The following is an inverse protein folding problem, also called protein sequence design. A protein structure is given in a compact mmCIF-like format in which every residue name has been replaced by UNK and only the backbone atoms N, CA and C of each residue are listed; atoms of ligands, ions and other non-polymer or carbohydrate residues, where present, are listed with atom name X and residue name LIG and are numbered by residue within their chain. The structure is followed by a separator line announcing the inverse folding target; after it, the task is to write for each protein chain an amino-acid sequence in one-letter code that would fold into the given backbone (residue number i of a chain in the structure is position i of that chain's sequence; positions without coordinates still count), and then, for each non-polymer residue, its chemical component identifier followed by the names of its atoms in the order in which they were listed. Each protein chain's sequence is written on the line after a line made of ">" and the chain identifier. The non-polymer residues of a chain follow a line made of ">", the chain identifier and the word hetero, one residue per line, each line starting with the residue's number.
data_IF_367491712133
#
_entry.id   IF_367491712133
#
_cell.length_a   1.000
_cell.length_b   1.000
_cell.length_c   1.000
_cell.angle_alpha   90.00
_cell.angle_beta   90.00
_cell.angle_gamma   90.00
#
_symmetry.space_group_name_H-M   'P 1'
#
loop_
_entity.id
_entity.type
_entity.pdbx_description
1 polymer ?
#
# COMPACT_ATOMS: atom_id res chain seq x y z
N UNK A 1 23.21 5.07 -2.76
CA UNK A 1 22.12 6.14 -1.35
C UNK A 1 21.02 5.02 -0.36
N UNK A 2 21.65 4.95 0.80
CA UNK A 2 20.99 4.50 1.32
C UNK A 2 19.48 5.56 1.19
N UNK A 3 18.41 4.87 1.20
CA UNK A 3 17.14 5.69 1.31
C UNK A 3 16.93 5.49 2.85
N UNK A 4 16.54 6.66 3.25
CA UNK A 4 16.04 6.91 4.66
C UNK A 4 15.08 6.36 5.03
N UNK A 5 14.42 4.84 5.15
CA UNK A 5 13.42 4.40 5.40
C UNK A 5 12.97 5.03 6.63
N UNK A 6 13.05 5.65 7.76
CA UNK A 6 12.27 5.90 8.59
C UNK A 6 11.96 7.12 8.18
N UNK A 7 12.20 7.83 7.37
CA UNK A 7 11.68 9.26 6.34
C UNK A 7 10.31 8.64 5.43
N UNK A 8 11.02 7.66 4.97
CA UNK A 8 9.68 6.86 4.01
C UNK A 8 8.48 6.46 4.96
N UNK A 9 8.95 5.54 5.87
CA UNK A 9 7.76 5.03 6.57
C UNK A 9 6.82 6.49 7.22
N UNK A 10 7.20 7.86 7.54
CA UNK A 10 6.86 8.99 8.43
C UNK A 10 5.65 8.92 7.21
N UNK A 11 6.40 9.39 5.81
CA UNK A 11 5.45 10.10 4.45
C UNK A 11 4.15 9.16 4.18
N UNK A 12 4.70 8.02 4.07
CA UNK A 12 3.85 6.63 3.48
C UNK A 12 2.99 6.10 4.59
N UNK A 13 2.49 6.26 6.02
CA UNK A 13 2.18 6.35 6.76
C UNK A 13 0.60 6.67 6.91
N UNK A 14 0.04 5.98 6.18
CA UNK A 14 -1.53 5.97 5.68
C UNK A 14 -2.37 5.21 7.03
N UNK A 15 -3.47 5.83 7.28
CA UNK A 15 -4.15 4.80 8.19
C UNK A 15 -5.87 5.56 7.94
N UNK A 16 -6.55 4.71 7.47
CA UNK A 16 -8.42 5.04 7.11
C UNK A 16 -8.85 3.92 7.96
N UNK A 17 -9.99 3.94 8.96
CA UNK A 17 -10.85 3.66 9.41
C UNK A 17 -11.89 3.87 9.28
N UNK A 18 -13.34 2.95 8.75
CA UNK A 18 -14.35 2.78 8.67
C UNK A 18 -15.16 2.12 9.05
N UNK A 19 -16.22 2.75 10.23
CA UNK A 19 -16.96 1.43 10.88
C UNK A 19 -18.84 2.37 11.01
N UNK A 20 -19.44 1.44 10.69
CA UNK A 20 -20.71 2.05 10.53
C UNK A 20 -21.72 0.85 10.99
N UNK A 21 -23.24 0.80 11.17
CA UNK A 21 -24.01 0.17 11.85
C UNK A 21 -24.79 -0.58 10.56
N UNK A 22 -24.79 -2.08 11.04
CA UNK A 22 -25.31 -3.24 10.12
C UNK A 22 -26.27 -2.20 9.30
N UNK A 23 -25.79 -1.75 8.20
CA UNK A 23 -27.28 -1.01 7.18
C UNK A 23 -25.97 -1.35 5.72
N UNK A 24 -27.57 -1.60 4.59
CA UNK A 24 -26.60 -2.08 3.19
C UNK A 24 -26.21 -0.84 2.63
N UNK A 25 -26.37 0.75 3.37
CA UNK A 25 -25.75 2.08 3.02
C UNK A 25 -24.39 1.91 3.22
N UNK A 26 -24.15 1.29 4.56
CA UNK A 26 -22.52 1.16 4.67
C UNK A 26 -21.77 0.21 4.09
N UNK A 27 -22.58 -0.88 3.84
CA UNK A 27 -22.04 -1.61 2.75
C UNK A 27 -21.43 -0.94 1.11
N UNK A 28 -22.56 -0.29 0.61
CA UNK A 28 -21.86 0.09 -0.15
C UNK A 28 -21.09 1.53 -0.57
N UNK A 29 -21.21 2.51 0.89
CA UNK A 29 -20.06 3.38 0.84
C UNK A 29 -18.77 3.11 1.12
N UNK A 30 -18.36 1.92 1.62
CA UNK A 30 -17.03 1.33 1.90
C UNK A 30 -16.64 0.88 0.47
N UNK A 31 -17.60 -0.11 -0.11
CA UNK A 31 -17.17 -0.05 -1.58
C UNK A 31 -16.58 0.87 -2.45
N UNK A 32 -17.49 2.38 -2.53
CA UNK A 32 -17.19 3.17 -3.11
C UNK A 32 -15.60 3.98 -2.58
N UNK A 33 -15.49 4.07 -1.07
CA UNK A 33 -14.20 4.44 -1.03
C UNK A 33 -12.93 3.10 -1.09
N UNK A 34 -13.50 1.90 -0.98
CA UNK A 34 -12.27 1.07 -1.66
C UNK A 34 -12.01 1.44 -2.91
N UNK A 35 -12.76 1.30 -4.02
CA UNK A 35 -12.57 1.50 -5.38
C UNK A 35 -11.97 2.61 -5.62
N UNK A 36 -12.59 3.65 -5.03
CA UNK A 36 -11.64 5.37 -4.77
C UNK A 36 -10.39 4.92 -4.40
N UNK A 37 -10.02 4.24 -3.26
CA UNK A 37 -8.76 4.50 -2.48
C UNK A 37 -7.59 3.75 -3.88
N UNK A 38 -8.18 2.46 -4.29
CA UNK A 38 -7.67 1.73 -5.12
C UNK A 38 -6.91 2.25 -6.73
N UNK A 39 -7.99 2.92 -7.09
CA UNK A 39 -7.88 3.70 -8.22
C UNK A 39 -6.56 5.23 -7.71
N UNK A 40 -6.65 5.44 -6.26
CA UNK A 40 -5.97 7.28 -6.73
C UNK A 40 -5.03 6.51 -5.77
N UNK A 41 -4.81 5.28 -4.87
CA UNK A 41 -3.64 4.89 -4.18
C UNK A 41 -2.32 4.92 -5.11
N UNK A 42 -1.74 4.92 -6.41
CA UNK A 42 -0.41 4.85 -6.93
C UNK A 42 -0.41 6.62 -6.76
N UNK A 43 -1.69 7.19 -7.16
CA UNK A 43 -1.06 8.67 -7.26
C UNK A 43 -0.74 9.63 -5.83
N UNK A 44 -1.50 8.74 -4.91
CA UNK A 44 -1.32 9.41 -3.79
C UNK A 44 0.52 8.76 -3.56
N UNK A 45 0.75 7.25 -3.67
CA UNK A 45 2.11 7.04 -3.00
C UNK A 45 2.96 8.00 -3.70
N UNK A 46 2.90 7.70 -5.29
CA UNK A 46 4.18 8.56 -5.98
C UNK A 46 4.39 9.81 -5.60
N UNK A 47 3.10 10.91 -5.17
CA UNK A 47 3.51 12.44 -5.02
C UNK A 47 3.90 12.64 -3.77
N UNK A 48 3.85 11.17 -2.72
CA UNK A 48 4.92 11.51 -1.29
C UNK A 48 6.18 11.04 -1.30
N UNK A 49 6.61 10.21 -2.49
CA UNK A 49 7.82 9.60 -2.81
C UNK A 49 8.62 10.28 -3.87
N UNK A 50 7.62 10.72 -4.56
CA UNK A 50 8.32 11.88 -5.45
C UNK A 50 9.72 12.82 -4.75
N UNK A 51 9.46 13.31 -3.76
CA UNK A 51 10.98 14.16 -3.30
C UNK A 51 11.97 13.49 -2.90
N UNK A 52 11.72 11.83 -2.97
CA UNK A 52 12.42 10.76 -2.57
C UNK A 52 13.82 10.52 -3.76
N UNK A 53 13.11 10.87 -4.75
CA UNK A 53 13.56 10.48 -6.11
C UNK A 53 13.26 9.16 -6.67
N UNK A 54 12.10 8.61 -5.80
CA UNK A 54 11.36 7.30 -5.97
C UNK A 54 9.75 7.34 -6.96
N UNK A 55 9.67 6.48 -7.77
CA UNK A 55 8.84 6.02 -8.18
C UNK A 55 7.99 4.68 -7.25
N UNK A 56 6.39 4.67 -7.87
CA UNK A 56 5.69 3.80 -7.22
C UNK A 56 4.81 2.88 -8.07
N UNK A 57 4.56 1.86 -8.14
CA UNK A 57 3.41 0.82 -8.73
C UNK A 57 2.47 -0.04 -8.07
N UNK A 58 1.26 0.04 -8.07
CA UNK A 58 0.38 -0.97 -7.30
C UNK A 58 0.72 -2.11 -8.30
N UNK A 59 0.91 -3.79 -7.58
CA UNK A 59 1.58 -4.68 -8.22
C UNK A 59 -0.17 -5.13 -8.29
N UNK A 60 -0.70 -5.49 -9.58
CA UNK A 60 -1.75 -6.36 -9.58
C UNK A 60 -1.63 -8.01 -9.89
N UNK A 61 -0.59 -8.51 -8.97
CA UNK A 61 -0.80 -9.39 -8.94
C UNK A 61 -1.13 -10.19 -7.59
N UNK A 62 -1.70 -11.68 -7.19
CA UNK A 62 -1.61 -12.50 -6.34
C UNK A 62 -0.25 -11.57 -5.21
N UNK A 63 -0.78 -11.18 -3.78
CA UNK A 63 0.33 -10.98 -2.74
C UNK A 63 0.73 -12.20 -2.24
N UNK A 64 -0.04 -12.67 -1.91
CA UNK A 64 0.44 -14.35 -1.25
C UNK A 64 1.68 -14.32 -1.91
N UNK A 65 1.92 -14.32 -3.52
CA UNK A 65 3.24 -15.42 -3.63
C UNK A 65 4.60 -14.70 -3.83
N UNK A 66 4.17 -13.07 -3.03
CA UNK A 66 5.21 -12.31 -3.03
C UNK A 66 5.75 -12.38 -1.65
N UNK A 67 4.84 -12.80 -1.00
CA UNK A 67 4.72 -12.37 0.83
C UNK A 67 4.12 -13.51 1.02
N UNK A 68 4.09 -15.04 0.76
CA UNK A 68 3.90 -16.13 1.64
C UNK A 68 3.75 -15.97 2.88
N UNK A 69 2.52 -16.37 3.78
CA UNK A 69 1.88 -16.10 5.23
C UNK A 69 0.82 -16.05 5.49
N UNK A 70 0.48 -16.08 7.00
CA UNK A 70 -0.61 -15.33 7.52
C UNK A 70 -1.47 -14.00 6.81
N UNK A 71 -2.37 -14.06 6.48
CA UNK A 71 -3.07 -13.04 6.08
C UNK A 71 -3.05 -12.37 4.54
N UNK A 72 -1.84 -13.00 3.62
CA UNK A 72 -1.19 -12.01 2.92
C UNK A 72 -2.44 -11.70 1.94
N UNK A 73 -3.52 -12.38 1.38
CA UNK A 73 -4.76 -12.03 0.59
C UNK A 73 -5.40 -10.49 1.27
N UNK A 74 -4.47 -10.07 2.46
CA UNK A 74 -4.96 -8.59 2.59
C UNK A 74 -3.98 -7.74 2.62
N UNK A 75 -3.27 -7.94 1.76
CA UNK A 75 -2.19 -7.46 1.45
C UNK A 75 -2.48 -6.44 -0.29
N UNK A 76 -2.09 -5.20 -0.05
CA UNK A 76 -1.74 -4.16 -1.43
C UNK A 76 -0.58 -4.06 -1.10
N UNK A 77 0.14 -4.23 -2.59
CA UNK A 77 1.75 -4.09 -2.76
C UNK A 77 2.11 -3.51 -3.54
N UNK A 78 3.18 -2.07 -2.91
CA UNK A 78 3.33 -1.68 -3.92
C UNK A 78 4.96 -1.67 -4.27
N UNK A 79 5.26 -1.57 -5.68
CA UNK A 79 6.59 -1.55 -5.68
C UNK A 79 7.04 -0.23 -5.45
N UNK A 80 8.15 -0.13 -5.26
CA UNK A 80 9.09 0.96 -5.37
C UNK A 80 10.24 0.70 -6.35
N UNK A 81 10.70 1.98 -7.11
CA UNK A 81 11.88 2.08 -8.09
C UNK A 81 12.14 3.06 -7.94
N UNK A 82 13.88 3.10 -8.05
CA UNK A 82 14.28 4.76 -8.15
C UNK A 82 14.15 5.01 -9.86
N UNK A 83 13.58 6.65 -9.60
CA UNK A 83 13.12 6.94 -10.66
C UNK A 83 13.57 7.20 -12.24
N UNK A 84 15.74 7.28 -11.57
CA UNK A 84 16.55 7.34 -12.66
C UNK A 84 16.78 6.46 -13.28
N UNK A 85 16.65 4.87 -12.79
CA UNK A 85 16.93 3.73 -13.08
C UNK A 85 16.31 2.58 -13.41
N UNK A 86 14.93 3.25 -13.08
CA UNK A 86 14.22 2.21 -12.73
C UNK A 86 14.18 1.05 -12.03
N UNK A 87 15.25 0.69 -11.22
CA UNK A 87 15.28 -0.66 -10.52
C UNK A 87 14.44 -1.05 -8.99
N UNK A 88 14.37 -1.77 -9.17
CA UNK A 88 13.53 -1.97 -7.69
C UNK A 88 14.37 -1.76 -6.74
N UNK A 89 13.81 -0.90 -5.60
CA UNK A 89 14.58 -0.92 -4.15
C UNK A 89 13.87 -1.19 -3.14
N UNK A 90 12.23 -1.82 -3.27
CA UNK A 90 11.76 -2.21 -1.90
C UNK A 90 10.25 -2.33 -2.62
N UNK A 91 8.90 -2.78 -1.36
CA UNK A 91 8.04 -3.02 -1.46
C UNK A 91 7.50 -2.07 0.05
N UNK A 92 6.13 -1.46 -0.91
CA UNK A 92 5.15 -1.08 0.50
C UNK A 92 4.51 -1.69 0.57
N UNK A 93 3.74 -2.49 1.64
CA UNK A 93 2.68 -3.60 2.13
C UNK A 93 2.37 -2.56 3.07
N UNK A 94 0.71 -2.44 2.40
CA UNK A 94 -0.64 -1.99 3.01
C UNK A 94 -1.47 -3.12 3.33
N UNK A 95 -1.84 -2.96 4.88
CA UNK A 95 -3.11 -3.88 4.94
C UNK A 95 -4.70 -3.40 4.38
N UNK A 96 -5.52 -4.17 3.90
CA UNK A 96 -6.85 -4.01 3.56
C UNK A 96 -7.39 -5.11 4.32
N UNK A 97 -8.08 -4.52 5.33
CA UNK A 97 -9.10 -5.98 5.99
C UNK A 97 -10.68 -5.20 6.03
N UNK A 98 -11.50 -6.13 5.18
CA UNK A 98 -12.81 -5.51 4.95
C UNK A 98 -13.88 -6.71 6.16
N UNK A 99 -14.44 -6.28 6.63
CA UNK A 99 -15.36 -6.88 6.92
C UNK A 99 -17.01 -6.32 6.54
N UNK A 100 -17.87 -7.25 7.05
CA UNK A 100 -19.29 -6.73 6.47
C UNK A 100 -19.88 -5.02 6.34
N UNK A 101 -19.15 -4.34 7.59
CA UNK A 101 -19.30 -3.13 7.77
C UNK A 101 -18.21 -1.86 8.37
N UNK A 102 -17.42 -2.98 8.19
CA UNK A 102 -15.63 -2.24 8.45
C UNK A 102 -14.99 -2.29 7.32
N UNK A 103 -14.10 -1.23 7.51
CA UNK A 103 -12.73 -0.84 6.57
C UNK A 103 -11.71 -0.65 7.54
N UNK A 104 -10.73 -1.24 7.28
CA UNK A 104 -9.57 -1.18 7.61
C UNK A 104 -8.12 -0.56 6.31
N UNK A 105 -7.68 0.17 6.37
CA UNK A 105 -6.40 0.61 5.28
C UNK A 105 -5.22 1.28 5.97
N UNK A 106 -4.19 0.38 6.38
CA UNK A 106 -3.00 0.91 6.80
C UNK A 106 -1.89 0.24 6.57
N UNK A 107 -0.79 1.18 6.52
CA UNK A 107 0.57 0.48 6.73
C UNK A 107 1.19 -0.56 7.19
N UNK A 108 1.36 -1.83 6.51
CA UNK A 108 1.75 -2.91 7.50
C UNK A 108 3.51 -2.88 7.69
N UNK A 109 4.41 -3.19 6.78
CA UNK A 109 5.86 -2.66 6.34
C UNK A 109 6.37 -2.41 5.51
N UNK A 110 7.36 -1.55 5.25
CA UNK A 110 8.22 -1.51 4.11
C UNK A 110 9.07 -2.95 4.01
N UNK A 111 9.71 -3.57 2.91
CA UNK A 111 10.44 -4.32 2.67
C UNK A 111 11.54 -3.90 1.46
N UNK A 112 12.72 -3.65 2.19
CA UNK A 112 13.68 -3.50 1.43
C UNK A 112 13.91 -4.58 0.08
N UNK A 113 14.39 -4.39 -0.99
CA UNK A 113 14.57 -5.25 -2.03
C UNK A 113 16.00 -5.89 -1.30
N UNK A 114 16.45 -7.22 -1.09
CA UNK A 114 17.33 -7.86 -0.39
C UNK A 114 18.62 -7.17 -1.43
N UNK A 115 19.56 -6.67 -1.47
CA UNK A 115 20.96 -5.67 -2.17
C UNK A 115 21.02 -7.29 -2.64
N UNK A 116 21.00 -7.02 -4.14
CA UNK A 116 21.70 -7.75 -5.22
C UNK A 116 23.05 -7.28 -4.89
N UNK A 117 24.29 -7.90 -4.06
CA UNK A 117 25.58 -8.28 -4.27
C UNK A 117 25.50 -8.96 -5.31
#
# INVERSE_FOLDING_TARGET
>A
MSIDTDALKRVLSMRLIFEGGSSWAVRELIDAVEDYLMERLPMIVNSLIEPFGLEASVLRGDPCRLFPGEACNQLVVVGLYAGDTGRHVGYVLYRLIRGENTFEFSLYRLVEAAGGE
#
